data_IF_029404041237
#
_entry.id   IF_029404041237
#
_cell.length_a   1.000
_cell.length_b   1.000
_cell.length_c   1.000
_cell.angle_alpha   90.00
_cell.angle_beta   90.00
_cell.angle_gamma   90.00
#
_symmetry.space_group_name_H-M   'P 1'
#
loop_
_entity.id
_entity.type
_entity.pdbx_description
1 polymer ?
#
# COMPACT_ATOMS: atom_id res chain seq x y z
N UNK A 1 -15.35 51.68 22.22
CA UNK A 1 -13.83 51.39 22.83
C UNK A 1 -14.46 49.61 21.90
N UNK A 2 -13.57 49.65 20.74
CA UNK A 2 -12.90 48.38 20.74
C UNK A 2 -13.16 46.98 21.26
N UNK A 3 -12.99 46.31 19.86
CA UNK A 3 -13.08 44.57 20.39
C UNK A 3 -13.65 43.85 18.98
N UNK A 4 -12.95 43.68 18.16
CA UNK A 4 -12.39 43.00 17.36
C UNK A 4 -12.70 41.55 16.88
N UNK A 5 -12.92 41.24 16.00
CA UNK A 5 -13.26 39.96 15.14
C UNK A 5 -12.46 38.73 15.67
N UNK A 6 -13.06 37.67 15.71
CA UNK A 6 -12.72 36.11 15.40
C UNK A 6 -13.18 35.25 14.83
N UNK A 7 -13.30 35.36 12.93
CA UNK A 7 -13.52 34.18 12.42
C UNK A 7 -12.77 33.00 12.85
N UNK A 8 -13.63 31.78 13.13
CA UNK A 8 -13.18 30.18 13.04
C UNK A 8 -13.68 29.52 11.73
N UNK A 9 -12.76 29.54 10.82
CA UNK A 9 -13.54 28.95 10.04
C UNK A 9 -12.27 27.64 10.40
N UNK A 10 -13.66 26.77 10.82
CA UNK A 10 -13.33 25.45 10.84
C UNK A 10 -13.10 24.94 9.11
N UNK A 11 -11.50 25.04 9.24
CA UNK A 11 -11.20 24.23 8.05
C UNK A 11 -11.48 22.30 8.45
N UNK A 12 -12.70 21.67 7.64
CA UNK A 12 -12.40 20.75 7.83
C UNK A 12 -12.14 19.96 6.78
N UNK A 13 -10.65 19.74 7.07
CA UNK A 13 -9.45 19.02 6.39
C UNK A 13 -10.24 17.27 6.31
N UNK A 14 -10.93 17.64 4.59
CA UNK A 14 -11.12 16.50 3.99
C UNK A 14 -10.04 15.81 3.78
N UNK A 15 -9.94 14.79 4.25
CA UNK A 15 -9.11 13.46 3.97
C UNK A 15 -9.19 12.94 2.28
N UNK A 16 -8.36 13.75 1.87
CA UNK A 16 -8.45 13.11 0.45
C UNK A 16 -8.55 11.30 0.68
N UNK A 17 -9.84 10.90 0.26
CA UNK A 17 -9.56 9.36 -0.22
C UNK A 17 -8.64 9.11 -1.18
N UNK A 18 -7.54 8.85 -1.06
CA UNK A 18 -6.69 8.90 -2.10
C UNK A 18 -7.29 8.00 -3.04
N UNK A 19 -7.99 8.62 -4.59
CA UNK A 19 -8.56 7.67 -5.83
C UNK A 19 -8.16 6.66 -5.33
N UNK A 20 -8.20 5.74 -5.39
CA UNK A 20 -8.18 4.41 -5.89
C UNK A 20 -7.65 4.29 -7.31
N UNK A 21 -6.33 4.27 -7.62
CA UNK A 21 -6.14 4.43 -9.27
C UNK A 21 -6.82 2.65 -9.48
N UNK A 22 -7.53 3.38 -11.00
CA UNK A 22 -8.58 2.04 -11.66
C UNK A 22 -7.49 1.07 -12.24
N UNK A 23 -6.64 1.39 -12.65
CA UNK A 23 -4.91 0.37 -12.89
C UNK A 23 -4.88 -0.09 -11.76
N UNK A 24 -4.35 0.30 -10.74
CA UNK A 24 -3.87 -0.70 -9.19
C UNK A 24 -5.28 -1.63 -8.71
N UNK A 25 -6.57 -1.45 -9.11
CA UNK A 25 -7.77 -2.46 -8.28
C UNK A 25 -7.43 -3.04 -9.88
N UNK A 26 -7.41 -2.97 -10.87
CA UNK A 26 -7.46 -3.83 -11.99
C UNK A 26 -6.11 -4.69 -11.59
N UNK A 27 -5.12 -4.73 -11.53
CA UNK A 27 -4.17 -5.31 -11.08
C UNK A 27 -4.30 -6.61 -9.73
N UNK A 28 -4.52 -5.44 -8.79
CA UNK A 28 -5.10 -6.59 -7.77
C UNK A 28 -5.68 -7.69 -8.02
N UNK A 29 -7.37 -7.07 -8.74
CA UNK A 29 -8.15 -8.32 -9.60
C UNK A 29 -7.22 -9.17 -10.40
N UNK A 30 -6.57 -9.11 -11.16
CA UNK A 30 -5.81 -10.11 -12.27
C UNK A 30 -4.95 -11.12 -11.10
N UNK A 31 -4.19 -10.20 -10.08
CA UNK A 31 -3.72 -11.11 -9.11
C UNK A 31 -4.09 -11.81 -8.36
N UNK A 32 -5.66 -11.55 -7.76
CA UNK A 32 -6.26 -12.44 -6.80
C UNK A 32 -7.03 -13.73 -7.68
N UNK A 33 -7.62 -13.39 -9.55
CA UNK A 33 -7.64 -14.24 -10.20
C UNK A 33 -6.87 -15.17 -10.51
N UNK A 34 -5.61 -14.71 -10.33
CA UNK A 34 -5.09 -15.68 -10.50
C UNK A 34 -4.33 -16.56 -9.27
N UNK A 35 -4.54 -16.34 -8.13
CA UNK A 35 -4.10 -16.67 -7.11
C UNK A 35 -5.54 -17.68 -6.66
N UNK A 36 -6.41 -17.44 -6.45
CA UNK A 36 -7.87 -17.91 -6.52
C UNK A 36 -7.92 -19.56 -7.43
N UNK A 37 -6.80 -19.82 -8.15
CA UNK A 37 -6.79 -20.71 -9.11
C UNK A 37 -5.37 -21.38 -8.61
N UNK A 38 -4.55 -21.21 -7.76
CA UNK A 38 -3.91 -21.80 -7.04
C UNK A 38 -3.86 -22.13 -5.70
N UNK A 39 -3.80 -23.01 -5.35
CA UNK A 39 -3.51 -23.93 -3.48
C UNK A 39 -3.33 -23.04 -2.72
N UNK A 40 -3.60 -22.96 -1.89
CA UNK A 40 -3.19 -22.54 -0.03
C UNK A 40 -1.83 -22.38 -0.46
N UNK A 41 -0.76 -22.87 -1.04
CA UNK A 41 0.83 -23.48 -1.00
C UNK A 41 0.94 -22.52 -1.77
N UNK A 42 0.61 -22.35 -2.80
CA UNK A 42 1.37 -21.86 -4.07
C UNK A 42 0.76 -20.57 -4.24
N UNK A 43 -0.36 -19.97 -3.38
CA UNK A 43 -0.78 -18.84 -2.78
C UNK A 43 0.24 -18.00 -2.33
N UNK A 44 0.82 -18.80 -1.28
CA UNK A 44 1.94 -18.14 -0.24
C UNK A 44 3.54 -17.79 -1.11
N UNK A 45 3.84 -19.34 -1.84
CA UNK A 45 4.66 -18.87 -2.67
C UNK A 45 4.61 -17.32 -3.60
N UNK A 46 3.06 -17.46 -4.29
CA UNK A 46 3.17 -15.84 -5.02
C UNK A 46 3.12 -14.71 -4.15
N UNK A 47 2.61 -15.07 -3.10
CA UNK A 47 2.84 -13.69 -2.21
C UNK A 47 3.95 -13.51 -1.79
N UNK A 48 4.72 -14.44 -1.07
CA UNK A 48 6.53 -13.98 -1.34
C UNK A 48 7.08 -13.62 -2.37
N UNK A 49 6.74 -13.62 -3.80
CA UNK A 49 7.19 -13.61 -5.04
C UNK A 49 7.13 -12.04 -5.08
N UNK A 50 5.44 -11.42 -4.86
CA UNK A 50 4.84 -10.63 -5.05
C UNK A 50 5.77 -9.50 -4.14
N UNK A 51 5.70 -10.12 -2.84
CA UNK A 51 6.11 -8.56 -1.74
C UNK A 51 8.06 -8.67 -1.96
N UNK A 52 8.95 -9.84 -2.61
CA UNK A 52 10.11 -9.29 -3.03
C UNK A 52 10.55 -8.59 -4.12
N UNK A 53 9.48 -8.37 -5.13
CA UNK A 53 9.24 -7.71 -6.46
C UNK A 53 9.21 -6.51 -5.95
N UNK A 54 8.13 -5.97 -5.49
CA UNK A 54 7.80 -4.55 -4.61
C UNK A 54 9.15 -4.22 -3.26
N UNK A 55 10.06 -4.75 -2.97
CA UNK A 55 10.69 -4.14 -2.50
C UNK A 55 11.89 -4.04 -3.08
N UNK A 56 12.39 -5.15 -4.09
CA UNK A 56 13.06 -4.46 -5.18
C UNK A 56 12.95 -3.10 -5.79
N UNK A 57 11.79 -3.03 -6.87
CA UNK A 57 11.54 -2.07 -7.02
C UNK A 57 11.27 -0.41 -6.36
N UNK A 58 11.08 -0.59 -5.31
CA UNK A 58 11.06 0.44 -3.90
C UNK A 58 12.69 1.13 -3.73
N UNK A 59 13.72 -0.19 -3.67
CA UNK A 59 14.80 0.28 -3.36
C UNK A 59 15.51 0.22 -4.81
N UNK A 60 15.40 -0.16 -5.74
CA UNK A 60 16.10 0.50 -7.01
C UNK A 60 15.97 2.02 -6.87
N UNK A 61 14.93 2.12 -6.84
CA UNK A 61 14.09 3.69 -6.59
C UNK A 61 14.68 4.83 -5.70
N UNK A 62 15.39 4.43 -4.78
CA UNK A 62 16.02 4.90 -3.59
C UNK A 62 15.24 5.08 -2.78
N UNK A 63 13.28 4.46 -2.86
CA UNK A 63 12.51 4.87 -1.85
C UNK A 63 12.37 4.13 -0.86
N UNK A 64 12.06 4.66 0.49
CA UNK A 64 11.88 3.50 2.05
C UNK A 64 10.65 2.57 1.50
N UNK A 65 10.16 1.27 1.90
CA UNK A 65 9.34 0.76 1.83
C UNK A 65 8.25 0.93 2.41
N UNK A 66 6.84 1.69 1.50
CA UNK A 66 5.60 2.15 2.66
C UNK A 66 5.30 0.67 3.12
N UNK A 67 4.62 1.39 4.43
CA UNK A 67 3.72 0.81 5.27
C UNK A 67 3.38 -0.52 5.12
N UNK A 68 2.18 -0.35 3.74
CA UNK A 68 0.89 -1.71 3.29
C UNK A 68 2.36 -2.94 2.61
N UNK A 69 3.62 -2.41 2.25
CA UNK A 69 4.48 -3.03 1.68
C UNK A 69 5.05 -4.04 2.63
N UNK A 70 5.20 -3.44 4.39
CA UNK A 70 5.41 -3.60 5.17
C UNK A 70 4.86 -5.12 5.70
N UNK A 71 3.53 -4.35 6.00
CA UNK A 71 2.50 -5.27 6.01
C UNK A 71 2.11 -6.51 5.37
N UNK A 72 2.18 -6.11 3.94
CA UNK A 72 2.56 -7.41 3.56
C UNK A 72 3.61 -8.38 3.00
N UNK A 73 4.83 -8.03 3.76
CA UNK A 73 5.85 -8.93 4.26
C UNK A 73 5.42 -10.19 5.55
N UNK A 74 4.96 -8.64 6.54
CA UNK A 74 4.37 -9.43 7.30
C UNK A 74 3.51 -10.87 7.39
N UNK A 75 2.48 -10.34 6.53
CA UNK A 75 1.65 -11.41 6.33
C UNK A 75 2.12 -12.72 5.67
N UNK A 76 3.28 -12.47 4.76
CA UNK A 76 3.77 -13.45 4.05
C UNK A 76 4.56 -13.81 4.67
N UNK A 77 5.73 -13.73 5.57
CA UNK A 77 6.36 -14.32 6.40
C UNK A 77 7.75 -13.88 6.01
N UNK A 78 7.93 -12.82 4.88
CA UNK A 78 9.28 -12.10 4.52
C UNK A 78 9.55 -11.14 5.50
N UNK A 79 11.00 -11.42 5.84
CA UNK A 79 11.86 -10.06 5.59
C UNK A 79 12.27 -9.40 5.02
N UNK A 80 11.81 -8.72 4.71
CA UNK A 80 11.98 -7.03 4.04
C UNK A 80 13.61 -6.60 3.74
N UNK A 81 14.81 -7.87 3.09
CA UNK A 81 16.11 -7.15 3.56
C UNK A 81 16.46 -5.86 3.04
N UNK A 82 16.89 -5.26 3.88
CA UNK A 82 17.24 -3.65 4.18
C UNK A 82 16.65 -2.63 4.76
N UNK A 83 16.88 -2.77 6.04
CA UNK A 83 16.58 -1.60 7.16
C UNK A 83 17.95 -1.75 8.03
#
# INVERSE_FOLDING_TARGET
MKGSRASATRSSKTKRTRARSPKVEEIVRLVHTLSSNLGSEDGVVMGRGVVRLLAGAYRERGRSLPRWVKQLAAHYGVKPEGG
#
